data_IF_712963946138
#
_entry.id   IF_712963946138
#
_cell.length_a   1.000
_cell.length_b   1.000
_cell.length_c   1.000
_cell.angle_alpha   90.00
_cell.angle_beta   90.00
_cell.angle_gamma   90.00
#
_symmetry.space_group_name_H-M   'P 1'
#
loop_
_entity.id
_entity.type
_entity.pdbx_description
1 polymer ?
#
# COMPACT_ATOMS: atom_id res chain seq x y z
N UNK A 1 2.95 -12.35 -2.05
CA UNK A 1 4.03 -12.05 -2.25
C UNK A 1 5.23 -12.05 -1.49
N UNK A 2 6.33 -12.13 -1.35
CA UNK A 2 7.46 -12.41 -0.40
C UNK A 2 7.44 -10.99 0.55
N UNK A 3 7.74 -11.69 2.15
CA UNK A 3 7.76 -10.45 2.75
C UNK A 3 8.66 -11.14 3.43
N UNK A 4 9.91 -10.09 4.53
CA UNK A 4 10.83 -10.51 5.14
C UNK A 4 11.00 -9.45 6.40
N UNK A 5 9.43 -9.58 6.99
CA UNK A 5 9.29 -9.06 8.24
C UNK A 5 10.24 -9.61 9.47
N UNK A 6 10.45 -9.04 10.71
CA UNK A 6 10.81 -9.70 12.01
C UNK A 6 10.08 -9.92 12.64
N UNK A 7 10.85 -11.26 13.98
CA UNK A 7 9.26 -11.87 14.12
C UNK A 7 8.86 -10.85 15.55
N UNK A 8 9.60 -9.72 15.37
CA UNK A 8 9.99 -8.41 16.81
C UNK A 8 8.35 -7.62 15.60
N UNK A 9 8.67 -7.27 14.61
CA UNK A 9 7.37 -6.76 14.06
C UNK A 9 6.50 -6.78 13.40
N UNK A 10 6.33 -8.36 13.65
CA UNK A 10 5.15 -9.30 13.67
C UNK A 10 4.33 -9.53 14.82
N UNK A 11 4.95 -9.09 16.02
CA UNK A 11 4.66 -8.98 17.29
C UNK A 11 3.42 -7.88 17.11
N UNK A 12 3.21 -6.75 16.16
CA UNK A 12 2.47 -5.85 16.47
C UNK A 12 1.26 -5.93 15.29
N UNK A 13 -0.17 -5.59 15.83
CA UNK A 13 -1.26 -6.61 15.52
C UNK A 13 -1.75 -6.46 13.76
N UNK A 14 -1.24 -4.83 13.90
CA UNK A 14 -1.26 -4.14 12.20
C UNK A 14 -0.24 -4.46 11.69
N UNK A 15 0.55 -4.65 11.52
CA UNK A 15 1.43 -5.65 10.83
C UNK A 15 1.42 -6.74 10.16
N UNK A 16 1.37 -7.21 11.62
CA UNK A 16 0.60 -9.08 11.28
C UNK A 16 -0.44 -9.29 10.59
N UNK A 17 -1.56 -7.97 10.80
CA UNK A 17 -2.69 -8.19 9.50
C UNK A 17 -2.15 -8.03 7.97
N UNK A 18 -0.89 -6.41 8.17
CA UNK A 18 -0.73 -6.05 6.92
C UNK A 18 -0.35 -7.32 6.27
N UNK A 19 0.92 -7.86 6.61
CA UNK A 19 1.47 -9.19 6.16
C UNK A 19 0.69 -10.24 5.46
N UNK A 20 -0.44 -10.54 6.33
CA UNK A 20 -1.02 -11.34 5.83
C UNK A 20 -2.10 -11.29 4.24
N UNK A 21 -2.15 -9.65 4.35
CA UNK A 21 -2.40 -8.93 3.01
C UNK A 21 -2.06 -9.14 2.15
N UNK A 22 -0.77 -9.05 2.05
CA UNK A 22 0.18 -8.62 1.36
C UNK A 22 1.26 -10.28 0.42
N UNK A 23 0.99 -10.68 1.28
CA UNK A 23 0.77 -12.76 0.91
C UNK A 23 -0.11 -12.94 0.18
N UNK A 24 -1.22 -12.63 0.28
CA UNK A 24 -2.78 -12.39 -0.79
C UNK A 24 -2.42 -12.50 -1.94
N UNK A 25 -1.09 -10.70 -2.68
CA UNK A 25 -1.16 -10.28 -3.72
C UNK A 25 -0.45 -11.40 -4.87
N UNK A 26 -0.75 -11.72 -5.82
CA UNK A 26 0.21 -12.80 -6.74
C UNK A 26 0.81 -11.78 -8.27
N UNK A 27 0.73 -10.34 -7.84
CA UNK A 27 1.17 -9.44 -9.04
C UNK A 27 0.56 -9.74 -10.30
N UNK A 28 -0.20 -10.35 -10.85
CA UNK A 28 -1.40 -10.41 -11.54
C UNK A 28 -1.92 -9.43 -12.34
N UNK A 29 -1.55 -7.93 -12.02
CA UNK A 29 -2.16 -6.43 -12.51
C UNK A 29 -3.45 -6.27 -12.46
N UNK A 30 -4.49 -7.05 -12.29
CA UNK A 30 -5.83 -6.91 -12.25
C UNK A 30 -6.86 -5.59 -11.65
N UNK A 31 -6.13 -5.16 -10.77
CA UNK A 31 -6.10 -4.05 -10.50
C UNK A 31 -6.02 -2.96 -10.66
N UNK A 32 -5.52 -2.91 -11.89
CA UNK A 32 -4.26 -1.57 -12.95
C UNK A 32 -5.44 -0.91 -13.35
N UNK A 33 -6.24 -1.90 -14.35
CA UNK A 33 -7.31 -1.65 -15.37
C UNK A 33 -8.13 -0.56 -14.47
N UNK A 34 -8.59 -1.14 -13.34
CA UNK A 34 -9.82 0.14 -12.50
C UNK A 34 -9.70 0.84 -11.95
N UNK A 35 -8.12 1.26 -11.53
CA UNK A 35 -7.47 2.15 -10.63
C UNK A 35 -7.61 3.48 -11.33
N UNK A 36 -8.91 4.36 -10.47
CA UNK A 36 -8.72 5.63 -11.68
C UNK A 36 -7.39 6.57 -11.71
N UNK A 37 -6.61 6.71 -10.72
CA UNK A 37 -5.11 7.46 -10.74
C UNK A 37 -4.36 6.88 -11.59
N UNK A 38 -4.18 5.51 -11.74
CA UNK A 38 -3.30 4.66 -12.51
C UNK A 38 -3.75 5.04 -13.96
N UNK A 39 -5.15 4.89 -13.88
CA UNK A 39 -5.90 4.95 -15.43
C UNK A 39 -5.73 6.83 -15.90
N UNK A 40 -5.78 7.44 -15.14
CA UNK A 40 -5.36 9.27 -15.45
C UNK A 40 -3.82 9.32 -15.74
N UNK A 41 -3.24 8.64 -14.76
CA UNK A 41 -1.91 9.01 -14.63
C UNK A 41 -0.94 8.43 -15.23
N UNK A 42 -1.23 6.80 -15.57
CA UNK A 42 -0.25 6.18 -16.40
C UNK A 42 0.81 5.39 -15.38
N UNK A 43 1.09 6.58 -14.32
CA UNK A 43 2.17 6.02 -13.01
C UNK A 43 2.01 4.63 -12.38
N UNK A 44 2.41 3.18 -12.69
CA UNK A 44 2.66 2.46 -11.72
C UNK A 44 2.37 2.30 -10.04
N UNK A 45 3.78 3.66 -9.96
CA UNK A 45 3.20 3.40 -8.37
C UNK A 45 1.59 3.97 -8.12
N UNK A 46 0.85 4.71 -8.59
CA UNK A 46 -0.12 5.36 -8.83
C UNK A 46 -1.52 4.18 -8.86
N UNK A 47 -0.53 2.79 -9.24
CA UNK A 47 -1.78 1.77 -9.13
C UNK A 47 -1.60 1.27 -7.90
N UNK A 48 -3.04 0.21 -7.42
CA UNK A 48 -2.99 -0.51 -6.51
C UNK A 48 -1.81 -1.36 -5.75
N UNK A 49 -1.18 -1.93 -6.48
CA UNK A 49 -0.55 -3.19 -6.70
C UNK A 49 0.90 -2.15 -6.90
N UNK A 50 1.32 -0.93 -7.01
CA UNK A 50 2.19 -0.34 -7.06
C UNK A 50 2.48 0.35 -5.63
N UNK A 51 1.42 0.77 -5.12
CA UNK A 51 1.22 1.50 -3.83
C UNK A 51 0.91 -0.46 -2.80
N UNK A 52 0.65 -1.03 -3.32
CA UNK A 52 1.09 -2.87 -2.06
C UNK A 52 2.49 -2.63 -2.00
N UNK A 53 3.39 -2.73 -2.64
CA UNK A 53 4.68 -2.59 -2.82
C UNK A 53 5.18 -1.61 -2.22
N UNK A 54 5.38 -0.29 -2.36
CA UNK A 54 5.43 0.86 -1.47
C UNK A 54 5.43 1.09 0.12
N UNK A 55 3.98 -0.12 -0.02
CA UNK A 55 3.60 -0.33 1.47
C UNK A 55 4.22 -1.19 2.11
N UNK A 56 4.36 -2.26 1.37
CA UNK A 56 5.44 -3.48 1.61
C UNK A 56 6.59 -3.15 2.27
N UNK A 57 7.26 -2.41 1.56
CA UNK A 57 8.72 -2.22 1.92
C UNK A 57 9.00 -0.47 2.64
N UNK A 58 7.91 0.56 3.08
CA UNK A 58 8.03 1.14 3.84
C UNK A 58 7.76 0.59 5.36
N UNK A 59 7.00 -0.72 5.30
CA UNK A 59 6.68 -1.40 6.47
C UNK A 59 8.30 -2.23 7.14
N UNK A 60 8.34 -2.96 6.22
CA UNK A 60 9.33 -3.84 6.28
C UNK A 60 11.00 -2.75 6.73
N UNK A 61 11.15 -2.00 6.07
CA UNK A 61 12.60 -1.20 6.85
C UNK A 61 11.95 0.05 7.55
N UNK A 62 10.80 0.30 7.65
CA UNK A 62 10.51 1.21 8.84
C UNK A 62 10.79 2.42 8.32
N UNK A 63 10.90 2.97 7.00
CA UNK A 63 11.18 4.07 6.34
C UNK A 63 10.23 5.12 5.91
N UNK A 64 9.96 6.56 6.15
CA UNK A 64 8.82 7.13 5.23
C UNK A 64 9.96 7.95 4.40
N UNK A 65 9.42 7.44 2.81
CA UNK A 65 10.06 8.73 2.25
C UNK A 65 9.14 9.38 1.15
N UNK A 66 9.26 10.94 1.00
CA UNK A 66 8.38 11.33 0.42
C UNK A 66 7.31 11.11 -0.74
N UNK A 67 8.40 9.92 -1.97
CA UNK A 67 8.02 9.69 -3.14
C UNK A 67 6.31 8.45 -2.67
N UNK A 68 6.94 7.50 -1.60
CA UNK A 68 5.99 6.98 -1.08
C UNK A 68 4.74 7.78 -0.55
N UNK A 69 4.92 8.80 -0.17
CA UNK A 69 3.95 9.18 0.89
C UNK A 69 3.03 10.19 -0.84
N UNK A 70 3.74 10.48 -1.38
CA UNK A 70 3.14 11.18 -2.15
C UNK A 70 1.88 10.03 -3.25
N UNK A 71 2.50 8.96 -3.38
CA UNK A 71 1.43 7.91 -4.18
C UNK A 71 0.62 7.28 -2.99
N UNK A 72 0.76 7.29 -1.90
CA UNK A 72 -0.39 6.77 -1.05
C UNK A 72 -1.10 7.74 -0.62
N UNK A 73 -0.65 8.94 -0.45
CA UNK A 73 -1.99 10.03 -0.35
C UNK A 73 -2.82 10.22 -1.66
N UNK A 74 -2.31 10.01 -3.08
CA UNK A 74 -3.13 10.52 -4.12
C UNK A 74 -3.73 8.79 -4.18
N UNK A 75 -4.10 7.79 -3.30
CA UNK A 75 -5.38 6.85 -3.01
C UNK A 75 -6.48 7.59 -2.82
N UNK A 76 -7.71 7.61 -3.84
CA UNK A 76 -8.98 8.01 -3.43
C UNK A 76 -9.82 7.43 -2.74
N UNK A 77 -9.22 5.79 -1.75
CA UNK A 77 -10.11 5.30 -1.36
C UNK A 77 -11.57 4.57 -1.72
N UNK A 78 -11.59 4.78 -3.12
CA UNK A 78 -12.79 4.18 -3.86
C UNK A 78 -12.76 2.18 -3.81
N UNK A 79 -11.64 1.49 -3.31
CA UNK A 79 -11.61 0.11 -3.64
C UNK A 79 -11.71 -0.42 -4.36
N UNK A 80 -12.12 0.23 -5.56
CA UNK A 80 -12.57 -0.41 -6.86
C UNK A 80 -11.36 -1.54 -7.47
N UNK A 81 -10.20 -1.91 -6.58
CA UNK A 81 -9.61 -2.82 -6.72
C UNK A 81 -9.74 -3.71 -6.21
N UNK A 82 -10.56 -3.56 -4.72
CA UNK A 82 -10.97 -4.62 -3.81
C UNK A 82 -11.62 -6.15 -5.04
N UNK A 83 -13.28 -5.10 -5.12
CA UNK A 83 -13.83 -6.05 -6.60
C UNK A 83 -13.28 -6.58 -7.40
N UNK A 84 -12.58 -6.47 -8.47
CA UNK A 84 -11.39 -7.00 -9.17
C UNK A 84 -10.59 -7.70 -8.66
N UNK A 85 -9.83 -7.95 -8.11
CA UNK A 85 -8.83 -8.58 -7.26
C UNK A 85 -9.42 -9.92 -7.11
N UNK A 86 -8.65 -11.24 -8.25
CA UNK A 86 -9.05 -12.94 -8.28
C UNK A 86 -8.56 -13.25 -7.16
N UNK A 87 -7.04 -12.69 -6.33
CA UNK A 87 -7.05 -13.27 -5.38
C UNK A 87 -7.43 -12.79 -3.88
N UNK A 88 -8.22 -11.78 -3.71
CA UNK A 88 -9.12 -11.68 -2.92
C UNK A 88 -8.15 -10.37 -1.84
N UNK A 89 -7.04 -9.33 -2.26
CA UNK A 89 -5.89 -8.75 -1.39
C UNK A 89 -7.43 -7.59 -1.04
N UNK A 90 -7.70 -7.75 0.64
CA UNK A 90 -8.07 -6.51 1.12
C UNK A 90 -7.34 -5.42 1.32
N UNK A 91 -7.14 -4.60 0.32
CA UNK A 91 -6.38 -3.57 0.02
C UNK A 91 -6.52 -2.08 1.35
N UNK A 92 -8.02 -2.20 1.70
CA UNK A 92 -8.40 -1.49 2.86
C UNK A 92 -7.66 -1.20 4.19
N UNK A 93 -7.37 -2.59 4.19
CA UNK A 93 -6.13 -2.86 5.69
C UNK A 93 -4.94 -2.14 5.62
N UNK A 94 -4.51 -2.54 4.21
CA UNK A 94 -3.14 -2.07 4.20
C UNK A 94 -2.89 -0.34 3.39
N UNK A 95 -3.59 -0.09 2.86
CA UNK A 95 -3.78 1.28 2.82
C UNK A 95 -4.29 2.25 4.15
N UNK A 96 -4.76 1.86 4.84
CA UNK A 96 -5.03 2.25 6.41
C UNK A 96 -4.43 2.14 7.56
N UNK A 97 -3.74 0.82 7.31
CA UNK A 97 -2.12 1.20 8.36
C UNK A 97 -0.87 1.79 7.79
N UNK A 98 -1.21 1.86 6.45
CA UNK A 98 0.43 2.69 5.88
C UNK A 98 -0.35 4.60 5.85
N UNK A 99 -1.08 5.11 5.79
CA UNK A 99 -1.65 6.06 6.15
C UNK A 99 -1.77 6.39 7.95
N UNK A 100 -1.65 5.71 8.80
CA UNK A 100 -1.50 5.42 10.13
C UNK A 100 0.27 5.88 10.78
N UNK A 101 0.87 5.21 9.59
CA UNK A 101 2.06 4.57 9.77
C UNK A 101 2.82 6.20 9.21
N UNK A 102 2.27 6.93 8.29
CA UNK A 102 3.11 7.98 7.47
C UNK A 102 2.47 9.21 8.71
N UNK A 103 1.28 9.45 8.97
CA UNK A 103 1.18 10.36 9.98
C UNK A 103 1.75 10.19 11.20
N UNK A 104 1.94 9.42 11.90
CA UNK A 104 2.88 9.01 13.13
C UNK A 104 4.69 9.39 12.53
N UNK A 105 5.07 9.03 11.37
CA UNK A 105 6.43 9.36 11.03
C UNK A 105 6.73 10.18 9.95
N UNK A 106 6.24 10.74 9.45
CA UNK A 106 6.71 11.52 8.35
C UNK A 106 5.64 13.00 8.48
N UNK A 107 6.21 13.96 8.58
CA UNK A 107 6.01 15.60 8.78
C UNK A 107 5.72 15.73 6.90
N UNK A 108 4.64 16.22 6.41
CA UNK A 108 4.19 16.69 5.20
C UNK A 108 4.50 18.28 5.17
N UNK A 109 5.11 18.66 4.01
CA UNK A 109 5.33 20.38 3.93
C UNK A 109 4.14 20.71 3.85
N UNK A 110 4.21 22.17 4.31
CA UNK A 110 3.27 23.33 3.73
C UNK A 110 2.75 23.35 1.99
N UNK A 111 3.99 23.06 1.90
CA UNK A 111 4.07 23.45 0.16
C UNK A 111 4.55 22.21 -0.62
N UNK A 112 3.84 22.06 -1.75
CA UNK A 112 4.42 20.77 -2.15
C UNK A 112 5.60 21.65 -3.66
#
# INVERSE_FOLDING_TARGET
MRTDFTPEQLADPDTAQSEKVLRTCTHCGFCTATCPTYVLLGDELDSPRGRIYLIKDMLATGKVIADTVKHIDRCLSCLACMTTCPSGVHYMHLVDHARRWIERNYRRPWAE
#
